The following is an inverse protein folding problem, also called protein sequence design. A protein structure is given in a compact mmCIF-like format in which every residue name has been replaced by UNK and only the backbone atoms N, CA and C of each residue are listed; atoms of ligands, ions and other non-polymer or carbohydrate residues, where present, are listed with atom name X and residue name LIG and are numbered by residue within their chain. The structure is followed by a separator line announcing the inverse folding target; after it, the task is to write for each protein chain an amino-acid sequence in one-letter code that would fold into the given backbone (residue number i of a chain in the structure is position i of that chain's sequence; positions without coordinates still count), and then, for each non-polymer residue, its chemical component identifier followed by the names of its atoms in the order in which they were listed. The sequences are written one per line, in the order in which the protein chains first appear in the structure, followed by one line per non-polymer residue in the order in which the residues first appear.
data_IF_138156050572
#
_entry.id   IF_138156050572
#
_cell.length_a   1.000
_cell.length_b   1.000
_cell.length_c   1.000
_cell.angle_alpha   90.00
_cell.angle_beta   90.00
_cell.angle_gamma   90.00
#
_symmetry.space_group_name_H-M   'P 1'
#
loop_
_entity.id
_entity.type
_entity.pdbx_description
1 polymer ?
#
# COMPACT_ATOMS: atom_id res chain seq x y z
N UNK A 1 31.97 8.90 17.98
CA UNK A 1 30.91 10.02 17.59
C UNK A 1 29.73 9.19 17.41
N UNK A 2 28.63 8.42 16.83
CA UNK A 2 27.76 7.77 16.63
C UNK A 2 26.43 8.08 17.65
N UNK A 3 27.19 7.43 18.83
CA UNK A 3 26.73 7.40 20.53
C UNK A 3 26.11 9.48 20.79
N UNK A 4 27.28 9.94 20.25
CA UNK A 4 26.45 11.28 20.58
C UNK A 4 25.87 12.06 19.63
N UNK A 5 26.08 11.60 18.57
CA UNK A 5 25.06 11.93 17.61
C UNK A 5 23.58 11.30 17.94
N UNK A 6 23.59 10.31 18.12
CA UNK A 6 22.30 10.03 18.75
C UNK A 6 21.89 10.27 19.66
N UNK A 7 22.58 10.49 20.97
CA UNK A 7 21.81 11.45 22.27
C UNK A 7 21.00 13.14 21.74
N UNK A 8 22.17 13.81 20.79
CA UNK A 8 21.74 14.90 20.33
C UNK A 8 20.23 14.73 19.64
N UNK A 9 20.12 13.68 18.73
CA UNK A 9 19.11 13.30 17.83
C UNK A 9 17.77 13.30 19.13
N UNK A 10 17.82 12.71 19.90
CA UNK A 10 17.10 12.06 21.15
C UNK A 10 16.47 13.46 21.47
N UNK A 11 17.59 14.16 22.31
CA UNK A 11 17.43 15.69 22.34
C UNK A 11 16.44 16.40 21.55
N UNK A 12 16.68 16.80 20.74
CA UNK A 12 16.24 17.66 19.62
C UNK A 12 14.85 16.84 19.31
N UNK A 13 14.71 15.67 19.27
CA UNK A 13 12.89 14.94 19.21
C UNK A 13 12.12 15.69 20.33
N UNK A 14 12.73 14.82 21.38
CA UNK A 14 12.11 15.57 23.11
C UNK A 14 12.03 16.85 22.54
N UNK A 15 12.51 17.95 22.37
CA UNK A 15 12.67 19.44 22.31
C UNK A 15 11.34 19.25 21.56
N UNK A 16 10.85 18.89 20.52
CA UNK A 16 10.23 19.32 19.64
C UNK A 16 8.89 18.76 20.15
N UNK A 17 9.01 17.92 20.55
CA UNK A 17 7.56 17.51 21.37
C UNK A 17 6.69 18.57 22.32
N UNK A 18 7.57 19.70 22.49
CA UNK A 18 6.73 20.77 23.02
C UNK A 18 6.16 21.37 22.36
N UNK A 19 6.15 21.44 20.81
CA UNK A 19 5.49 22.58 19.90
C UNK A 19 4.90 21.64 19.29
N UNK A 20 5.16 20.27 18.97
CA UNK A 20 4.19 18.88 17.93
C UNK A 20 3.13 18.12 18.95
N UNK A 21 3.42 18.37 20.05
CA UNK A 21 2.17 17.56 21.02
C UNK A 21 1.82 16.39 21.16
N UNK A 22 3.34 15.87 20.03
CA UNK A 22 2.91 14.09 19.71
C UNK A 22 4.68 13.63 20.11
N UNK A 23 4.36 12.27 20.47
CA UNK A 23 5.92 11.81 20.67
C UNK A 23 6.33 11.65 19.70
N UNK A 24 7.54 12.11 19.09
CA UNK A 24 8.50 12.93 18.15
C UNK A 24 9.50 11.41 18.25
N UNK A 25 9.91 11.18 18.83
CA UNK A 25 10.95 9.69 19.45
C UNK A 25 9.99 8.25 18.71
N UNK A 26 9.31 8.40 18.68
CA UNK A 26 8.27 7.13 18.03
C UNK A 26 7.58 7.54 16.74
N UNK A 27 7.18 8.79 16.34
CA UNK A 27 7.13 9.12 15.16
C UNK A 27 8.25 9.05 14.51
N UNK A 28 9.26 9.38 14.40
CA UNK A 28 10.16 9.60 13.81
C UNK A 28 10.97 7.79 13.22
N UNK A 29 10.64 7.17 14.31
CA UNK A 29 11.22 5.38 14.33
C UNK A 29 9.98 4.94 13.49
N UNK A 30 9.15 5.25 13.44
CA UNK A 30 7.65 4.33 12.78
C UNK A 30 7.95 5.04 11.18
N UNK A 31 7.83 6.32 11.29
CA UNK A 31 7.59 7.27 10.16
C UNK A 31 8.93 7.41 9.14
N UNK A 32 9.82 7.58 9.52
CA UNK A 32 11.36 6.51 8.89
C UNK A 32 10.82 5.77 8.10
N UNK A 33 10.34 4.84 8.69
CA UNK A 33 10.53 3.34 7.65
C UNK A 33 9.01 3.49 6.79
N UNK A 34 7.87 4.27 6.90
CA UNK A 34 7.53 4.64 6.09
C UNK A 34 7.59 5.55 4.59
N UNK A 35 8.46 6.46 5.21
CA UNK A 35 8.77 7.09 4.64
C UNK A 35 9.46 7.22 3.20
N UNK A 36 10.36 6.15 4.06
CA UNK A 36 11.57 5.47 3.07
C UNK A 36 11.00 4.67 2.12
N UNK A 37 9.90 3.85 2.02
CA UNK A 37 9.06 2.78 1.76
C UNK A 37 8.62 3.28 0.51
N UNK A 38 7.85 4.71 0.95
CA UNK A 38 7.02 5.82 -0.30
C UNK A 38 8.13 6.56 -1.17
N UNK A 39 9.36 6.83 -0.84
CA UNK A 39 10.31 7.55 -1.70
C UNK A 39 10.79 6.01 -2.41
N UNK A 40 11.06 5.04 -2.13
CA UNK A 40 11.87 3.98 -2.93
C UNK A 40 11.07 3.70 -3.83
N UNK A 41 8.88 3.41 -3.07
CA UNK A 41 8.39 3.36 -4.41
C UNK A 41 7.86 4.24 -5.38
N UNK A 42 7.99 5.52 -5.15
CA UNK A 42 8.27 6.41 -5.94
C UNK A 42 9.21 6.70 -7.22
N UNK A 43 10.27 6.55 -6.86
CA UNK A 43 11.68 5.95 -7.45
C UNK A 43 11.42 4.58 -8.38
N UNK A 44 11.35 3.92 -7.99
CA UNK A 44 11.04 2.63 -8.64
C UNK A 44 9.52 3.10 -9.66
N UNK A 45 8.61 3.67 -9.35
CA UNK A 45 7.03 3.76 -10.20
C UNK A 45 7.88 4.36 -11.30
N UNK A 46 9.02 5.69 -10.98
CA UNK A 46 9.28 6.74 -12.15
C UNK A 46 10.18 5.59 -12.67
N UNK A 47 11.24 5.00 -12.37
CA UNK A 47 11.83 4.22 -13.22
C UNK A 47 11.50 3.41 -14.02
N UNK A 48 10.10 2.57 -13.60
CA UNK A 48 9.67 2.05 -14.62
C UNK A 48 8.85 2.54 -15.76
N UNK A 49 7.97 3.89 -15.31
CA UNK A 49 7.09 4.59 -16.36
C UNK A 49 8.05 5.36 -17.35
N UNK A 50 9.52 5.61 -17.01
CA UNK A 50 10.35 5.88 -17.99
C UNK A 50 11.16 4.11 -18.97
N UNK A 51 11.50 3.32 -18.21
CA UNK A 51 11.45 2.17 -19.16
C UNK A 51 10.31 1.50 -19.65
N UNK A 52 8.81 2.30 -19.48
CA UNK A 52 8.24 1.15 -20.20
C UNK A 52 7.70 2.17 -21.48
N UNK A 53 8.16 3.73 -21.14
CA UNK A 53 7.83 4.76 -22.09
C UNK A 53 9.11 4.03 -23.34
N UNK A 54 10.29 4.07 -23.40
CA UNK A 54 11.18 3.55 -23.86
C UNK A 54 11.39 2.36 -24.57
N UNK A 55 10.90 1.53 -23.76
CA UNK A 55 10.55 0.17 -24.45
C UNK A 55 9.68 -0.40 -24.89
N UNK A 56 8.35 -0.28 -24.43
CA UNK A 56 7.42 -0.69 -25.15
C UNK A 56 7.07 0.52 -26.41
N UNK A 57 5.85 -0.25 -26.86
CA UNK A 57 5.45 0.74 -28.14
C UNK A 57 4.20 1.84 -27.47
N UNK A 58 3.45 2.64 -28.30
CA UNK A 58 2.42 3.34 -27.53
C UNK A 58 1.09 2.62 -26.94
N UNK A 59 0.58 1.56 -28.38
CA UNK A 59 -0.17 0.63 -28.39
C UNK A 59 0.06 -0.20 -26.90
N UNK A 60 0.83 -0.93 -26.50
CA UNK A 60 1.36 -1.91 -25.50
C UNK A 60 1.32 -1.27 -24.31
N UNK A 61 1.98 -0.16 -24.31
CA UNK A 61 2.02 0.55 -23.24
C UNK A 61 0.46 1.02 -22.75
N UNK A 62 -0.48 1.57 -23.57
CA UNK A 62 -1.39 1.46 -23.83
C UNK A 62 -2.81 0.54 -23.04
N UNK A 63 -2.52 -0.51 -23.91
CA UNK A 63 -3.14 -1.86 -23.04
C UNK A 63 -2.60 -2.07 -21.58
N UNK A 64 -1.38 -1.99 -21.52
CA UNK A 64 -0.95 -2.85 -19.91
C UNK A 64 -1.49 -1.10 -18.75
N UNK A 65 -1.50 -0.12 -19.30
CA UNK A 65 -2.51 0.81 -18.49
C UNK A 65 -3.87 0.54 -18.48
N UNK A 66 -4.50 0.32 -19.29
CA UNK A 66 -6.04 -0.04 -19.26
C UNK A 66 -5.90 -1.66 -18.21
N UNK A 67 -5.04 -2.35 -18.32
CA UNK A 67 -5.37 -3.75 -17.34
C UNK A 67 -5.13 -2.91 -16.31
N UNK A 68 -4.31 -1.96 -15.66
CA UNK A 68 -3.84 -2.26 -14.49
C UNK A 68 -4.92 -1.38 -13.66
N UNK A 69 -5.82 -0.50 -14.60
CA UNK A 69 -6.92 -0.15 -13.75
C UNK A 69 -8.47 -0.63 -13.97
N UNK A 70 -8.00 -2.13 -14.30
CA UNK A 70 -8.89 -3.02 -13.99
C UNK A 70 -8.93 -3.34 -12.61
N UNK A 71 -7.86 -3.98 -12.64
CA UNK A 71 -6.94 -4.40 -11.47
C UNK A 71 -7.16 -3.50 -10.00
N UNK A 72 -6.83 -1.91 -10.26
CA UNK A 72 -7.54 -1.07 -9.16
C UNK A 72 -8.92 -1.14 -8.81
N UNK A 73 -9.78 -1.16 -9.40
CA UNK A 73 -11.64 -1.52 -9.34
C UNK A 73 -11.61 -2.43 -8.67
N UNK A 74 -10.78 -3.58 -9.02
CA UNK A 74 -11.28 -5.16 -8.75
C UNK A 74 -10.43 -5.33 -7.23
N UNK A 75 -9.97 -3.75 -6.70
CA UNK A 75 -8.93 -3.82 -5.51
C UNK A 75 -9.67 -3.25 -4.56
N UNK A 76 -11.24 -2.79 -4.69
CA UNK A 76 -12.00 -2.29 -3.91
C UNK A 76 -12.36 -3.18 -3.08
N UNK A 77 -12.50 -4.60 -3.69
CA UNK A 77 -12.73 -5.75 -2.83
C UNK A 77 -11.87 -6.58 -1.44
N UNK A 78 -10.54 -5.97 -2.09
CA UNK A 78 -9.63 -5.94 -0.69
C UNK A 78 -9.86 -5.32 0.59
N UNK A 79 -10.66 -4.51 0.70
CA UNK A 79 -11.39 -3.70 2.07
C UNK A 79 -9.96 -3.27 3.05
N UNK A 80 -9.17 -2.55 2.17
CA UNK A 80 -7.74 -1.94 2.96
C UNK A 80 -8.78 -1.00 4.11
N UNK A 81 -9.41 -0.40 4.14
CA UNK A 81 -10.20 0.40 5.29
C UNK A 81 -9.96 -0.96 6.65
N UNK A 82 -10.06 -2.01 6.50
CA UNK A 82 -10.30 -3.24 7.73
C UNK A 82 -9.01 -2.69 8.36
N UNK A 83 -8.05 -2.20 8.28
CA UNK A 83 -6.59 -2.59 9.33
C UNK A 83 -6.57 -2.05 9.68
N UNK A 84 -7.00 -0.49 9.56
CA UNK A 84 -7.08 0.66 10.34
C UNK A 84 -8.38 0.65 11.15
N UNK A 85 -9.61 -0.18 11.23
CA UNK A 85 -10.39 -0.33 11.79
C UNK A 85 -10.16 -1.95 12.89
N UNK A 86 -9.21 -2.56 12.27
CA UNK A 86 -8.68 -3.72 13.47
C UNK A 86 -7.34 -3.18 14.49
N UNK A 87 -6.48 -2.24 13.93
CA UNK A 87 -5.42 -1.84 15.20
C UNK A 87 -6.37 -1.04 16.13
N UNK A 88 -7.21 -0.12 15.48
CA UNK A 88 -8.02 0.46 16.28
C UNK A 88 -9.36 -0.35 17.33
N UNK A 89 -9.78 -1.55 16.92
CA UNK A 89 -10.14 -2.79 17.58
C UNK A 89 -9.36 -3.55 18.61
N UNK A 90 -8.11 -3.86 18.28
CA UNK A 90 -6.89 -4.36 19.59
C UNK A 90 -6.76 -3.46 20.43
N UNK A 91 -6.49 -2.18 19.88
CA UNK A 91 -6.14 -0.64 21.01
C UNK A 91 -7.32 -1.08 22.36
N UNK A 92 -8.74 -1.11 21.44
CA UNK A 92 -9.79 -0.88 22.50
C UNK A 92 -9.92 -2.29 23.56
N UNK A 93 -8.73 -3.76 23.12
CA UNK A 93 -9.09 -4.39 24.21
C UNK A 93 -9.72 -6.09 23.12
N UNK A 94 -10.38 -5.69 22.36
CA UNK A 94 -10.56 -6.81 21.34
C UNK A 94 -10.27 -7.52 20.56
N UNK A 95 -9.33 -8.56 21.75
CA UNK A 95 -8.72 -9.45 20.62
C UNK A 95 -8.73 -10.00 19.56
N UNK A 96 -10.23 -10.76 19.91
CA UNK A 96 -10.57 -11.60 18.59
C UNK A 96 -11.09 -11.17 17.48
N UNK A 97 -10.99 -10.27 17.02
CA UNK A 97 -11.72 -9.26 16.10
C UNK A 97 -10.55 -9.61 15.05
N UNK A 98 -9.23 -10.08 15.01
CA UNK A 98 -8.93 -10.34 13.91
C UNK A 98 -8.98 -11.76 13.22
N UNK A 99 -9.88 -12.44 13.81
CA UNK A 99 -9.72 -13.35 12.77
C UNK A 99 -11.40 -13.35 12.66
N UNK A 100 -12.22 -12.32 12.97
CA UNK A 100 -13.21 -11.80 11.88
C UNK A 100 -12.93 -11.16 10.89
N UNK A 101 -12.35 -10.08 11.15
CA UNK A 101 -11.32 -9.32 9.82
C UNK A 101 -11.00 -10.17 8.55
N UNK A 102 -10.10 -11.30 9.60
CA UNK A 102 -9.62 -11.95 8.19
C UNK A 102 -10.48 -12.92 7.43
N UNK A 103 -11.43 -13.41 8.22
CA UNK A 103 -12.89 -13.81 7.38
C UNK A 103 -13.56 -13.23 6.48
N UNK A 104 -13.43 -11.98 6.73
CA UNK A 104 -14.38 -10.97 5.85
C UNK A 104 -13.53 -10.66 4.64
N UNK A 105 -12.30 -10.35 5.15
CA UNK A 105 -11.38 -10.00 3.69
C UNK A 105 -10.98 -11.19 3.03
N UNK A 106 -10.79 -12.17 3.08
CA UNK A 106 -10.75 -13.56 2.47
C UNK A 106 -12.46 -13.87 1.70
N UNK A 107 -13.53 -13.27 2.16
CA UNK A 107 -14.72 -13.64 1.46
C UNK A 107 -14.84 -12.48 0.45
N UNK A 108 -15.10 -11.04 1.09
CA UNK A 108 -14.86 -10.29 -0.06
C UNK A 108 -13.50 -10.14 -1.13
N UNK A 109 -12.41 -10.95 -1.00
CA UNK A 109 -11.07 -11.22 -2.00
C UNK A 109 -11.65 -12.08 -2.76
N UNK A 110 -12.36 -13.19 -2.53
CA UNK A 110 -13.11 -13.97 -3.49
C UNK A 110 -13.96 -13.01 -4.46
N UNK A 111 -14.80 -12.29 -4.17
CA UNK A 111 -15.28 -11.26 -5.07
C UNK A 111 -14.44 -11.06 -5.91
N UNK A 112 -13.41 -10.23 -5.62
CA UNK A 112 -12.66 -10.03 -6.32
C UNK A 112 -11.79 -10.99 -7.75
N UNK A 113 -11.50 -11.81 -6.75
CA UNK A 113 -10.91 -13.14 -7.46
C UNK A 113 -11.86 -13.30 -8.98
N UNK A 114 -12.92 -13.62 -8.08
CA UNK A 114 -14.49 -13.97 -9.38
C UNK A 114 -14.55 -12.94 -10.29
N UNK A 115 -14.45 -11.60 -9.96
CA UNK A 115 -14.69 -10.82 -11.04
C UNK A 115 -13.19 -10.95 -11.76
N UNK A 116 -12.50 -10.58 -11.63
CA UNK A 116 -10.57 -10.87 -12.41
C UNK A 116 -11.10 -11.93 -13.23
N UNK A 117 -11.25 -13.06 -12.48
CA UNK A 117 -11.50 -14.57 -13.87
C UNK A 117 -12.43 -14.26 -14.90
N UNK A 118 -13.83 -13.18 -14.73
CA UNK A 118 -14.88 -13.51 -15.05
C UNK A 118 -14.44 -12.19 -16.55
N UNK A 119 -13.50 -11.36 -16.27
CA UNK A 119 -12.99 -10.20 -17.35
C UNK A 119 -12.18 -11.06 -17.73
N UNK A 120 -11.29 -11.68 -17.76
CA UNK A 120 -10.13 -12.62 -18.45
C UNK A 120 -10.76 -14.00 -19.16
N UNK A 121 -11.68 -14.13 -18.77
CA UNK A 121 -12.29 -15.40 -19.51
C UNK A 121 -13.49 -14.56 -20.89
N UNK A 122 -13.88 -13.36 -20.57
CA UNK A 122 -14.75 -12.32 -21.57
C UNK A 122 -13.15 -12.08 -22.57
N UNK A 123 -12.25 -11.56 -22.20
CA UNK A 123 -11.24 -11.27 -23.05
C UNK A 123 -10.38 -12.38 -23.77
N UNK A 124 -10.29 -13.65 -23.48
CA UNK A 124 -9.83 -14.80 -23.52
C UNK A 124 -10.99 -15.22 -24.80
N UNK A 125 -12.15 -15.46 -24.65
CA UNK A 125 -13.01 -15.95 -25.63
C UNK A 125 -13.33 -15.27 -26.63
N UNK A 126 -13.34 -13.95 -26.49
CA UNK A 126 -13.42 -13.31 -27.71
C UNK A 126 -12.03 -12.71 -28.65
N UNK A 127 -11.32 -13.87 -28.34
CA UNK A 127 -9.84 -13.70 -29.70
C UNK A 127 -8.98 -12.65 -28.99
N UNK A 128 -9.50 -11.53 -28.15
CA UNK A 128 -8.73 -10.56 -27.86
C UNK A 128 -7.33 -11.16 -27.13
N UNK A 129 -6.58 -11.88 -27.42
CA UNK A 129 -5.25 -11.86 -26.99
C UNK A 129 -4.74 -10.33 -27.42
N UNK A 130 -4.83 -9.65 -26.70
CA UNK A 130 -3.98 -8.74 -26.03
C UNK A 130 -2.72 -8.04 -26.79
#
# INVERSE_FOLDING_TARGET
MIRHLRNKLYTLLRWSEKYTKTDMVYLTHGGFWLSFNKVVGMATSLALSIAFANLLSKESYGAYKYIISFVGILGVTTLTGMNTALSRSVSLGFEGSLRKVVKIKFLWGLLGMVGGLLIASYYFYRGNAL
#
